data_IF_615034998422
#
_entry.id   IF_615034998422
#
_cell.length_a   1.000
_cell.length_b   1.000
_cell.length_c   1.000
_cell.angle_alpha   90.00
_cell.angle_beta   90.00
_cell.angle_gamma   90.00
#
_symmetry.space_group_name_H-M   'P 1'
#
loop_
_entity.id
_entity.type
_entity.pdbx_description
1 polymer ?
#
# COMPACT_ATOMS: atom_id res chain seq x y z
N UNK A 1 -4.41 -18.01 12.16
CA UNK A 1 -5.38 -17.22 10.73
C UNK A 1 -5.28 -17.99 10.12
N UNK A 2 -6.41 -18.18 8.91
CA UNK A 2 -6.42 -18.23 7.55
C UNK A 2 -5.99 -17.07 7.08
N UNK A 3 -5.16 -17.56 5.97
CA UNK A 3 -4.81 -16.41 4.90
C UNK A 3 -6.27 -15.60 4.46
N UNK A 4 -7.38 -15.64 4.65
CA UNK A 4 -8.68 -15.36 4.56
C UNK A 4 -8.72 -13.89 5.40
N UNK A 5 -8.50 -14.46 6.60
CA UNK A 5 -9.13 -13.53 7.44
C UNK A 5 -7.69 -12.30 7.51
N UNK A 6 -6.24 -12.63 7.05
CA UNK A 6 -5.72 -11.74 6.59
C UNK A 6 -5.75 -10.88 5.53
N UNK A 7 -6.33 -11.25 4.58
CA UNK A 7 -6.31 -10.42 3.24
C UNK A 7 -7.56 -9.79 3.66
N UNK A 8 -8.29 -9.86 4.27
CA UNK A 8 -9.80 -9.27 4.62
C UNK A 8 -9.05 -7.68 5.62
N UNK A 9 -7.94 -7.85 6.35
CA UNK A 9 -7.01 -7.04 7.15
C UNK A 9 -6.63 -6.19 6.03
N UNK A 10 -5.70 -6.31 5.05
CA UNK A 10 -5.04 -5.83 4.31
C UNK A 10 -6.19 -5.22 3.47
N UNK A 11 -7.64 -5.33 3.00
CA UNK A 11 -8.67 -5.07 2.78
C UNK A 11 -9.08 -3.60 3.15
N UNK A 12 -9.37 -4.08 4.52
CA UNK A 12 -10.00 -3.31 5.69
C UNK A 12 -9.04 -1.81 5.02
N UNK A 13 -7.63 -1.78 5.75
CA UNK A 13 -6.71 -0.88 6.27
C UNK A 13 -6.48 -0.24 4.73
N UNK A 14 -6.24 -0.87 3.13
CA UNK A 14 -6.24 -0.14 2.41
C UNK A 14 -7.35 0.48 2.09
N UNK A 15 -8.45 0.22 2.39
CA UNK A 15 -9.77 1.53 1.88
C UNK A 15 -9.60 2.57 2.81
N UNK A 16 -9.04 2.50 4.17
CA UNK A 16 -8.88 3.87 5.18
C UNK A 16 -7.95 4.56 4.60
N UNK A 17 -6.81 4.07 3.93
CA UNK A 17 -5.67 4.81 3.40
C UNK A 17 -6.69 5.94 1.87
N UNK A 18 -7.17 4.62 1.35
CA UNK A 18 -7.92 5.52 0.22
C UNK A 18 -8.62 6.76 0.51
N UNK A 19 -9.77 6.14 1.52
CA UNK A 19 -10.37 7.41 1.99
C UNK A 19 -9.63 8.67 2.63
N UNK A 20 -8.66 8.43 3.35
CA UNK A 20 -8.10 9.51 3.65
C UNK A 20 -6.63 9.84 2.59
N UNK A 21 -6.87 10.15 1.64
CA UNK A 21 -6.17 10.00 -0.21
C UNK A 21 -4.95 10.00 -0.25
N UNK A 22 -4.10 9.05 1.01
CA UNK A 22 -2.84 9.33 1.38
C UNK A 22 -2.38 8.80 -0.27
N UNK A 23 -0.89 8.93 -0.55
CA UNK A 23 -0.14 8.25 -1.63
C UNK A 23 -0.04 6.88 -1.61
N UNK A 24 0.11 6.06 -2.47
CA UNK A 24 0.41 4.64 -2.30
C UNK A 24 2.03 4.79 -2.34
N UNK A 25 2.97 5.96 -2.36
CA UNK A 25 4.50 6.26 -2.22
C UNK A 25 4.52 7.33 -1.16
N UNK A 26 3.54 7.07 -0.15
CA UNK A 26 3.67 7.48 1.37
C UNK A 26 4.64 7.29 2.16
N UNK A 27 5.91 8.06 1.96
CA UNK A 27 7.15 7.11 3.04
C UNK A 27 7.14 8.00 4.46
N UNK A 28 6.74 9.00 4.81
CA UNK A 28 6.77 10.03 5.98
C UNK A 28 6.20 9.11 7.22
N UNK A 29 7.26 8.56 7.83
CA UNK A 29 6.92 7.83 9.34
C UNK A 29 5.92 8.45 10.18
N UNK A 30 5.93 9.62 10.25
CA UNK A 30 4.52 10.43 11.12
C UNK A 30 3.25 9.89 10.29
N UNK A 31 3.04 9.78 9.11
CA UNK A 31 1.63 9.47 8.79
C UNK A 31 1.48 8.37 8.49
N UNK A 32 2.60 7.22 8.48
CA UNK A 32 2.55 5.79 8.37
C UNK A 32 2.43 5.53 9.81
N UNK A 33 2.55 6.15 11.07
CA UNK A 33 2.63 5.83 12.12
C UNK A 33 1.15 5.83 12.74
N UNK A 34 0.29 6.68 12.09
CA UNK A 34 -1.20 6.59 12.50
C UNK A 34 -2.02 5.57 12.12
N UNK A 35 -1.77 4.30 10.52
CA UNK A 35 -1.46 3.24 10.42
C UNK A 35 -1.30 1.82 11.24
N UNK A 36 0.03 2.27 11.57
CA UNK A 36 0.90 1.21 12.23
C UNK A 36 -0.64 1.48 13.92
N UNK A 37 -0.42 2.25 14.01
CA UNK A 37 -1.29 2.60 15.68
C UNK A 37 -2.78 1.99 15.53
N UNK A 38 -3.26 2.29 14.41
CA UNK A 38 -4.90 1.77 14.35
C UNK A 38 -4.61 0.00 13.83
N UNK A 39 -3.74 -0.05 12.61
CA UNK A 39 -3.78 -2.07 13.14
C UNK A 39 -3.68 -2.66 14.39
N UNK A 40 -2.70 -2.23 15.11
CA UNK A 40 -2.24 -2.50 16.48
C UNK A 40 -3.23 -2.48 17.47
N UNK A 41 -4.27 -1.58 17.55
CA UNK A 41 -5.71 -1.03 18.16
C UNK A 41 -6.14 -2.24 17.99
N UNK A 42 -6.79 -2.23 16.57
CA UNK A 42 -7.73 -3.33 15.98
C UNK A 42 -7.83 -4.57 15.57
N UNK A 43 -6.78 -4.98 15.59
CA UNK A 43 -6.62 -6.22 15.09
C UNK A 43 -5.53 -7.24 16.68
N UNK A 44 -5.20 -5.84 17.52
CA UNK A 44 -4.03 -6.53 18.62
C UNK A 44 -3.27 -6.82 18.28
N UNK A 45 -2.05 -6.41 17.58
CA UNK A 45 -0.93 -6.84 17.20
C UNK A 45 0.33 -6.29 17.44
N UNK A 46 1.34 -7.22 17.39
CA UNK A 46 2.70 -6.50 17.46
C UNK A 46 3.03 -5.54 17.13
N UNK A 47 3.87 -4.66 17.52
CA UNK A 47 4.96 -3.96 16.85
C UNK A 47 5.35 -4.06 15.18
N UNK A 48 6.15 -5.32 15.32
CA UNK A 48 6.67 -6.06 14.12
C UNK A 48 5.49 -6.58 12.85
N UNK A 49 4.14 -6.95 13.56
CA UNK A 49 3.21 -7.62 12.57
C UNK A 49 2.70 -6.30 12.47
N UNK A 50 2.52 -5.12 12.69
CA UNK A 50 1.66 -4.15 12.56
C UNK A 50 2.63 -3.50 11.21
N UNK A 51 3.85 -3.57 11.52
CA UNK A 51 4.31 -2.47 10.64
C UNK A 51 4.86 -3.36 9.72
N UNK A 52 4.79 -4.83 9.43
CA UNK A 52 4.71 -5.70 7.90
C UNK A 52 3.24 -5.52 7.40
N UNK A 53 2.17 -6.02 8.10
CA UNK A 53 0.41 -5.33 7.74
C UNK A 53 0.42 -4.20 6.67
N UNK A 54 0.70 -2.88 7.42
CA UNK A 54 0.96 -2.09 7.16
C UNK A 54 1.96 -1.81 5.36
N UNK A 55 3.24 -1.88 5.54
CA UNK A 55 4.01 -2.13 4.29
C UNK A 55 3.43 -3.18 3.18
N UNK A 56 2.73 -4.72 3.72
CA UNK A 56 1.93 -4.83 2.49
C UNK A 56 0.25 -4.53 2.34
N UNK A 57 -0.29 -3.69 2.47
CA UNK A 57 -1.33 -2.76 2.19
C UNK A 57 -0.87 -1.79 0.97
N UNK A 58 0.16 -1.03 1.29
CA UNK A 58 0.83 -0.48 0.37
C UNK A 58 0.98 -0.96 -0.90
N UNK A 59 2.04 -1.74 -0.56
CA UNK A 59 2.26 -2.84 -1.70
C UNK A 59 1.26 -3.34 -3.02
N UNK A 60 -0.04 -4.16 -1.43
CA UNK A 60 -1.20 -3.96 -2.48
C UNK A 60 -1.75 -2.97 -3.23
N UNK A 61 -2.41 -2.34 -2.90
CA UNK A 61 -2.57 -0.52 -3.47
C UNK A 61 -1.42 -0.62 -4.29
N UNK A 62 0.32 -0.32 -4.39
CA UNK A 62 0.55 -0.23 -5.19
C UNK A 62 0.72 -1.20 -6.07
N UNK A 63 0.36 -2.45 -6.04
CA UNK A 63 0.09 -3.25 -7.50
C UNK A 63 -1.04 -3.16 -7.94
N UNK A 64 -2.61 -3.16 -7.24
CA UNK A 64 -3.58 -2.78 -7.61
C UNK A 64 -3.47 -1.69 -8.42
N UNK A 65 -2.81 -0.44 -8.29
CA UNK A 65 -2.61 0.70 -9.22
C UNK A 65 -2.37 0.15 -10.19
N UNK A 66 -1.08 -0.17 -10.24
CA UNK A 66 -0.17 -0.73 -11.53
C UNK A 66 -0.47 -1.43 -12.49
N UNK A 67 -1.72 -2.60 -12.44
CA UNK A 67 -2.33 -3.00 -13.46
C UNK A 67 -3.39 -2.30 -14.49
N UNK A 68 -3.38 -0.42 -13.94
CA UNK A 68 -3.51 0.08 -15.01
C UNK A 68 -2.43 1.08 -16.02
N UNK A 69 -1.77 0.30 -15.85
CA UNK A 69 -0.02 1.11 -16.43
C UNK A 69 0.62 0.14 -17.78
N UNK A 70 -0.44 0.65 -18.38
CA UNK A 70 -0.52 -0.26 -19.86
C UNK A 70 1.11 0.04 -20.24
N UNK A 71 2.09 -0.79 -20.39
CA UNK A 71 3.45 -0.67 -20.53
C UNK A 71 3.46 0.26 -22.22
N UNK A 72 2.74 0.10 -23.19
CA UNK A 72 2.44 0.01 -24.44
C UNK A 72 2.40 1.44 -24.37
N UNK A 73 1.81 2.29 -23.65
CA UNK A 73 1.42 4.14 -23.36
C UNK A 73 2.95 4.52 -23.12
N UNK A 74 3.77 4.15 -23.28
CA UNK A 74 5.34 4.58 -22.66
C UNK A 74 6.04 4.67 -23.93
N UNK A 75 5.96 3.46 -24.66
CA UNK A 75 6.75 3.57 -25.90
C UNK A 75 7.56 4.44 -26.68
N UNK A 76 7.04 5.46 -26.53
CA UNK A 76 7.36 7.18 -26.94
C UNK A 76 8.44 7.68 -26.50
N UNK A 77 8.18 7.07 -24.54
CA UNK A 77 9.40 7.83 -24.12
C UNK A 77 10.99 6.85 -23.71
N UNK A 78 10.92 5.57 -24.45
CA UNK A 78 12.37 5.58 -24.73
C UNK A 78 12.87 5.42 -25.44
N UNK A 79 12.48 6.16 -26.26
CA UNK A 79 13.33 6.55 -28.01
C UNK A 79 14.03 8.00 -28.02
N UNK A 80 13.59 8.77 -27.24
CA UNK A 80 13.58 9.97 -27.38
C UNK A 80 15.10 10.34 -26.31
N UNK A 81 16.11 9.82 -26.58
CA UNK A 81 17.42 10.13 -25.37
C UNK A 81 18.85 10.21 -25.95
N UNK A 82 19.31 9.74 -27.03
CA UNK A 82 20.71 9.82 -27.66
C UNK A 82 20.81 10.72 -28.82
N UNK A 83 21.27 11.61 -27.80
CA UNK A 83 21.95 12.91 -29.04
C UNK A 83 23.09 13.59 -28.11
#
# INVERSE_FOLDING_TARGET
MSDSDYNSRIEKVAALVISDRISVDEQDPQKLKKYHDYVKNEFHLKDEDAVQLVNEVFLYLKLKSSDSIDPLQYGDQFGAGFS
#
